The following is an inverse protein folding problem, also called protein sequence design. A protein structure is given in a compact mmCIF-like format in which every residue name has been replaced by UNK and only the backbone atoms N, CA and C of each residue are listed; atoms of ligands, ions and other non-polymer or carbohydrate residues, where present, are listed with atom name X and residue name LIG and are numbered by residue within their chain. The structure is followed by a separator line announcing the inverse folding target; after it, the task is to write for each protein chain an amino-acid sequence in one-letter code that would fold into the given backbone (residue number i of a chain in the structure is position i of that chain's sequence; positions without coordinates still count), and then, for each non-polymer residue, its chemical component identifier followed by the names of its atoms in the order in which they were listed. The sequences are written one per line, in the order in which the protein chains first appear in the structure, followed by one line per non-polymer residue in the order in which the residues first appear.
data_IF_528268434451
#
_entry.id   IF_528268434451
#
_cell.length_a   1.000
_cell.length_b   1.000
_cell.length_c   1.000
_cell.angle_alpha   90.00
_cell.angle_beta   90.00
_cell.angle_gamma   90.00
#
_symmetry.space_group_name_H-M   'P 1'
#
loop_
_entity.id
_entity.type
_entity.pdbx_description
1 polymer ?
#
# COMPACT_ATOMS: atom_id res chain seq x y z
N UNK A 1 10.51 -22.01 41.91
CA UNK A 1 9.96 -21.68 41.34
C UNK A 1 9.69 -20.25 40.61
N UNK A 2 10.53 -19.62 39.58
CA UNK A 2 10.41 -18.48 39.18
C UNK A 2 9.54 -18.30 37.75
N UNK A 3 8.85 -17.46 38.49
CA UNK A 3 7.95 -16.92 37.58
C UNK A 3 8.60 -16.04 36.39
N UNK A 4 8.12 -16.48 35.34
CA UNK A 4 8.76 -15.43 34.18
C UNK A 4 7.79 -14.49 33.23
N UNK A 5 7.67 -13.73 34.12
CA UNK A 5 6.91 -12.07 33.52
C UNK A 5 6.95 -11.57 32.19
N UNK A 6 5.64 -12.54 31.48
CA UNK A 6 5.41 -12.15 29.86
C UNK A 6 5.15 -10.58 29.81
N UNK A 7 6.55 -10.03 29.32
CA UNK A 7 6.55 -8.22 29.49
C UNK A 7 5.74 -8.34 27.87
N UNK A 8 4.80 -7.76 27.88
CA UNK A 8 3.51 -7.03 26.96
C UNK A 8 4.36 -6.34 26.13
N UNK A 9 5.08 -6.82 24.77
CA UNK A 9 5.29 -5.83 23.40
C UNK A 9 3.90 -5.50 22.73
N UNK A 10 3.71 -4.45 23.60
CA UNK A 10 3.05 -3.84 22.68
C UNK A 10 3.32 -2.84 21.51
N UNK A 11 2.92 -3.38 20.36
CA UNK A 11 3.64 -2.56 19.49
C UNK A 11 2.73 -1.79 19.20
N UNK A 12 3.90 -0.20 19.26
CA UNK A 12 3.50 1.06 19.23
C UNK A 12 2.59 1.26 17.73
N UNK A 13 1.33 1.43 17.58
CA UNK A 13 0.53 1.82 16.58
C UNK A 13 1.00 3.21 16.78
N UNK A 14 1.90 3.71 16.03
CA UNK A 14 1.90 5.40 15.64
C UNK A 14 0.59 5.83 15.11
N UNK A 15 -0.05 6.33 15.85
CA UNK A 15 -1.31 6.46 15.17
C UNK A 15 -0.72 8.35 14.39
N UNK A 16 -0.37 8.04 13.10
CA UNK A 16 0.01 8.35 12.17
C UNK A 16 -1.11 9.64 12.06
N UNK A 17 -1.63 10.22 12.70
CA UNK A 17 -2.37 11.47 11.85
C UNK A 17 -2.13 12.53 11.61
N UNK A 18 -1.05 13.30 12.26
CA UNK A 18 -0.30 14.50 11.92
C UNK A 18 0.33 14.87 9.94
N UNK A 19 0.75 12.99 10.20
CA UNK A 19 1.49 12.80 9.35
C UNK A 19 0.38 12.76 7.86
N UNK A 20 -0.96 12.17 8.14
CA UNK A 20 -1.88 11.96 7.06
C UNK A 20 -2.52 13.83 6.40
N UNK A 21 -2.30 14.48 7.32
CA UNK A 21 -2.45 15.79 7.20
C UNK A 21 -1.92 17.13 5.82
N UNK A 22 -0.86 16.13 6.06
CA UNK A 22 0.23 16.77 5.10
C UNK A 22 0.26 16.18 3.81
N UNK A 23 0.43 14.88 4.10
CA UNK A 23 0.29 14.28 2.78
C UNK A 23 -0.90 14.33 2.26
N UNK A 24 -2.48 14.70 2.40
CA UNK A 24 -3.64 15.15 2.25
C UNK A 24 -3.49 16.16 1.30
N UNK A 25 -2.50 17.45 1.29
CA UNK A 25 -2.78 18.55 0.83
C UNK A 25 -1.57 18.55 -0.53
N UNK A 26 -0.90 17.77 -1.04
CA UNK A 26 -0.06 17.61 -2.16
C UNK A 26 -1.09 16.69 -3.20
N UNK A 27 -1.51 16.42 -3.88
CA UNK A 27 -2.19 15.34 -5.01
C UNK A 27 -1.15 14.73 -5.86
N UNK A 28 0.05 15.10 -6.22
CA UNK A 28 0.86 14.27 -6.64
C UNK A 28 1.80 13.21 -6.05
N UNK A 29 1.32 13.10 -4.68
CA UNK A 29 2.46 12.47 -4.19
C UNK A 29 1.62 10.94 -3.99
N UNK A 30 3.05 10.07 -4.22
CA UNK A 30 2.51 8.49 -4.46
C UNK A 30 3.17 7.34 -3.39
N UNK A 31 2.26 6.76 -2.79
CA UNK A 31 2.68 6.60 -1.44
C UNK A 31 3.28 5.01 -1.29
N UNK A 32 4.37 4.27 -0.75
CA UNK A 32 4.44 3.13 -0.68
C UNK A 32 3.97 2.79 0.87
N UNK A 33 2.96 1.54 0.77
CA UNK A 33 2.94 1.13 2.04
C UNK A 33 2.61 -0.19 2.15
N UNK A 34 2.65 -1.25 3.29
CA UNK A 34 1.87 -2.44 3.55
C UNK A 34 0.88 -2.57 3.57
N UNK A 35 0.12 -3.53 3.39
CA UNK A 35 -1.38 -3.90 3.73
C UNK A 35 -1.05 -5.13 4.20
N UNK A 36 -2.02 -5.32 5.49
CA UNK A 36 -1.72 -6.51 6.77
C UNK A 36 -2.93 -7.17 5.78
N UNK A 37 -2.77 -8.51 6.63
CA UNK A 37 -3.68 -9.64 5.97
C UNK A 37 -5.12 -8.93 6.43
N UNK A 38 -5.49 -8.98 7.08
CA UNK A 38 -7.33 -8.45 7.51
C UNK A 38 -7.74 -7.35 6.29
N UNK A 39 -6.67 -6.38 6.33
CA UNK A 39 -7.28 -5.49 5.29
C UNK A 39 -7.27 -6.03 4.10
N UNK A 40 -5.72 -6.58 3.49
CA UNK A 40 -5.69 -7.55 2.68
C UNK A 40 -7.19 -8.19 1.83
N UNK A 41 -7.61 -9.41 3.02
CA UNK A 41 -8.57 -9.85 2.79
C UNK A 41 -9.91 -9.20 2.50
N UNK A 42 -10.17 -8.10 2.52
CA UNK A 42 -11.37 -7.00 2.38
C UNK A 42 -10.66 -6.41 0.63
N UNK A 43 -9.95 -6.44 0.24
CA UNK A 43 -9.48 -5.63 -0.82
C UNK A 43 -9.53 -6.98 -1.62
N UNK A 44 -9.21 -8.56 -1.80
CA UNK A 44 -9.50 -9.01 -2.69
C UNK A 44 -10.75 -9.64 -2.39
N UNK A 45 -11.16 -9.54 -1.83
CA UNK A 45 -12.80 -9.85 -2.06
C UNK A 45 -13.31 -8.85 -2.76
N UNK A 46 -13.21 -7.90 -3.00
CA UNK A 46 -13.51 -6.69 -3.71
C UNK A 46 -13.77 -6.68 -5.54
N UNK A 47 -11.83 -7.76 -5.11
CA UNK A 47 -11.39 -7.53 -6.93
C UNK A 47 -11.20 -9.11 -7.19
N UNK A 48 -12.14 -10.01 -6.63
CA UNK A 48 -12.37 -11.58 -6.60
C UNK A 48 -11.26 -12.51 -6.49
N UNK A 49 -10.44 -12.21 -5.83
CA UNK A 49 -9.57 -12.88 -5.40
C UNK A 49 -8.00 -12.83 -6.06
N UNK A 50 -7.73 -12.20 -6.93
CA UNK A 50 -6.60 -11.46 -7.29
C UNK A 50 -5.47 -11.19 -7.18
N UNK A 51 -5.52 -10.41 -5.66
CA UNK A 51 -4.79 -10.01 -4.69
C UNK A 51 -3.68 -10.99 -3.98
N UNK A 52 -4.31 -12.48 -4.31
CA UNK A 52 -3.53 -13.45 -3.28
C UNK A 52 -3.90 -13.79 -1.86
N UNK A 53 -4.71 -12.98 -0.79
CA UNK A 53 -4.58 -12.69 0.25
C UNK A 53 -4.75 -14.41 0.82
N UNK A 54 -5.09 -15.46 0.10
CA UNK A 54 -5.52 -16.67 0.94
C UNK A 54 -3.74 -16.98 1.06
N UNK A 55 -2.65 -17.05 0.09
CA UNK A 55 -1.17 -17.55 -0.10
C UNK A 55 -0.76 -16.34 0.90
N UNK A 56 -0.63 -15.33 0.72
CA UNK A 56 0.07 -13.73 1.62
C UNK A 56 -0.74 -13.13 2.70
N UNK A 57 0.23 -13.20 3.63
CA UNK A 57 0.11 -12.34 4.75
C UNK A 57 0.15 -11.10 4.70
N UNK A 58 0.66 -10.18 4.05
CA UNK A 58 1.11 -8.70 4.05
C UNK A 58 1.31 -8.49 2.36
N UNK A 59 0.94 -7.41 1.56
CA UNK A 59 1.07 -6.93 0.80
C UNK A 59 1.54 -5.49 0.39
N UNK A 60 2.70 -5.38 -0.49
CA UNK A 60 3.32 -3.73 -0.49
C UNK A 60 1.92 -3.78 -1.74
N UNK A 61 1.44 -1.91 -1.41
CA UNK A 61 0.76 -1.14 -2.28
C UNK A 61 1.18 -0.02 -2.74
N UNK A 62 0.98 1.04 -3.83
CA UNK A 62 0.90 2.27 -4.22
C UNK A 62 -0.50 2.89 -3.81
N UNK A 63 -0.38 3.99 -3.00
CA UNK A 63 -2.13 4.66 -3.17
C UNK A 63 -1.24 6.33 -2.96
N UNK A 64 -2.28 7.09 -3.57
CA UNK A 64 -2.26 8.40 -4.18
C UNK A 64 -3.90 8.68 -3.74
N UNK A 65 -3.73 10.28 -3.81
CA UNK A 65 -4.60 11.00 -3.91
C UNK A 65 -5.04 11.40 -5.51
N UNK A 66 -6.30 11.60 -5.90
CA UNK A 66 -6.43 11.88 -7.30
C UNK A 66 -7.89 12.85 -7.52
N UNK A 67 -8.26 13.48 -7.85
CA UNK A 67 -9.38 14.33 -7.94
C UNK A 67 -10.16 13.81 -9.44
N UNK A 68 -11.35 13.43 -9.02
CA UNK A 68 -12.45 13.39 -9.92
C UNK A 68 -13.69 14.20 -9.58
N UNK A 69 -13.93 14.68 -10.92
CA UNK A 69 -15.70 15.59 -10.83
C UNK A 69 -15.61 16.08 -9.08
N UNK A 70 -14.38 17.16 -9.21
CA UNK A 70 -13.89 18.32 -8.07
C UNK A 70 -14.33 17.36 -6.70
N UNK A 71 -14.69 16.43 -6.45
CA UNK A 71 -13.80 15.60 -4.91
C UNK A 71 -12.62 14.59 -5.11
N UNK A 72 -12.29 15.02 -3.68
CA UNK A 72 -10.80 14.83 -3.27
C UNK A 72 -10.86 12.76 -3.20
N UNK A 73 -10.67 12.20 -4.45
CA UNK A 73 -10.37 10.67 -4.14
C UNK A 73 -9.39 9.87 -3.78
N UNK A 74 -9.13 8.67 -3.51
CA UNK A 74 -7.97 7.86 -3.65
C UNK A 74 -7.66 6.61 -4.69
N UNK A 75 -7.10 6.85 -4.85
CA UNK A 75 -6.41 5.22 -5.95
C UNK A 75 -5.15 4.09 -5.24
N UNK A 76 -5.62 3.13 -5.51
CA UNK A 76 -4.49 1.97 -4.48
C UNK A 76 -4.10 1.01 -5.93
N UNK A 77 -2.98 0.84 -5.65
CA UNK A 77 -2.64 -0.63 -6.61
C UNK A 77 -2.04 -0.86 -5.71
N UNK A 78 -1.63 -2.57 -6.11
CA UNK A 78 -0.96 -3.56 -5.53
C UNK A 78 0.07 -4.20 -6.09
N UNK A 79 0.78 -4.75 -5.56
CA UNK A 79 2.26 -4.59 -5.73
C UNK A 79 2.73 -6.26 -5.88
N UNK A 80 3.40 -6.92 -6.77
CA UNK A 80 4.41 -8.13 -6.91
C UNK A 80 5.35 -8.17 -6.85
N UNK A 81 5.99 -9.19 -6.73
CA UNK A 81 7.47 -9.17 -7.85
C UNK A 81 7.15 -10.17 -9.07
N UNK A 82 5.85 -10.65 -9.43
CA UNK A 82 6.25 -11.63 -10.85
C UNK A 82 6.08 -10.73 -11.84
N UNK A 83 7.07 -10.86 -12.96
CA UNK A 83 7.10 -10.44 -13.99
C UNK A 83 6.76 -10.21 -15.07
N UNK A 84 5.36 -10.53 -15.15
CA UNK A 84 3.53 -11.39 -15.83
C UNK A 84 3.41 -9.85 -16.04
N UNK A 85 3.19 -8.64 -15.26
CA UNK A 85 2.35 -7.45 -16.04
C UNK A 85 3.00 -7.00 -15.98
N UNK A 86 2.52 -5.95 -17.31
CA UNK A 86 3.15 -4.82 -18.15
C UNK A 86 3.78 -3.64 -17.33
N UNK A 87 2.80 -3.35 -15.99
CA UNK A 87 3.50 -2.30 -15.48
C UNK A 87 5.15 -2.37 -14.02
N UNK A 88 5.64 -1.54 -14.59
CA UNK A 88 6.67 -2.26 -13.64
C UNK A 88 6.82 -0.93 -12.57
N UNK A 89 7.28 -0.79 -11.13
CA UNK A 89 7.44 0.52 -10.38
C UNK A 89 8.83 -0.12 -9.65
N UNK A 90 9.69 0.91 -9.83
CA UNK A 90 11.08 1.40 -9.65
C UNK A 90 11.05 1.85 -7.86
N UNK A 91 11.18 0.90 -6.68
CA UNK A 91 10.83 1.41 -5.69
C UNK A 91 12.38 1.96 -4.85
N UNK A 92 13.57 1.78 -5.95
CA UNK A 92 14.84 2.65 -5.30
C UNK A 92 14.51 3.73 -5.25
N UNK A 93 13.84 4.50 -5.69
CA UNK A 93 13.16 5.90 -5.67
C UNK A 93 12.26 6.32 -4.46
N UNK A 94 11.78 5.17 -3.82
CA UNK A 94 10.89 5.53 -2.32
C UNK A 94 11.79 5.65 -1.61
N UNK A 95 11.60 6.94 -1.00
CA UNK A 95 12.05 7.32 0.44
C UNK A 95 11.82 6.82 1.57
N UNK A 96 12.83 6.45 2.41
CA UNK A 96 12.72 6.06 3.82
C UNK A 96 12.08 4.54 3.95
N UNK A 97 11.88 4.07 2.86
CA UNK A 97 11.56 2.67 2.57
C UNK A 97 12.42 1.86 4.05
N UNK A 98 13.89 2.01 3.90
CA UNK A 98 14.66 1.07 5.13
C UNK A 98 14.23 1.81 6.39
N UNK A 99 14.31 2.77 6.53
CA UNK A 99 13.95 3.26 7.90
C UNK A 99 12.11 2.94 8.35
N UNK A 100 11.69 2.80 7.79
CA UNK A 100 10.21 2.32 8.04
C UNK A 100 9.40 1.03 8.10
N UNK A 101 10.37 0.24 7.20
CA UNK A 101 10.19 -0.66 7.04
C UNK A 101 11.02 -2.12 6.62
N UNK A 102 12.29 -1.73 7.08
CA UNK A 102 13.44 -2.54 6.92
C UNK A 102 13.25 -3.99 7.58
N UNK A 103 12.26 -4.30 8.06
CA UNK A 103 11.32 -6.14 8.31
C UNK A 103 11.06 -6.39 7.06
N UNK A 104 10.91 -5.63 6.06
CA UNK A 104 10.20 -6.55 5.18
C UNK A 104 11.33 -6.22 3.53
N UNK A 105 11.00 -6.89 2.85
CA UNK A 105 12.25 -7.09 1.99
C UNK A 105 11.41 -6.51 0.46
N UNK A 106 11.74 -5.40 -0.11
CA UNK A 106 10.90 -5.16 -1.24
C UNK A 106 11.63 -5.41 -2.34
N UNK A 107 11.29 -5.97 -3.50
CA UNK A 107 11.98 -6.22 -4.75
C UNK A 107 12.39 -4.89 -5.57
N UNK A 108 13.69 -4.41 -5.35
CA UNK A 108 13.79 -2.95 -6.31
C UNK A 108 13.08 -2.64 -7.18
N UNK A 109 12.51 -3.57 -8.32
CA UNK A 109 11.49 -3.50 -9.41
C UNK A 109 10.46 -4.24 -9.31
N UNK A 110 9.05 -3.72 -8.81
CA UNK A 110 7.68 -3.98 -8.47
C UNK A 110 7.15 -3.97 -9.69
N UNK A 111 5.87 -5.15 -9.76
CA UNK A 111 5.06 -4.83 -10.83
C UNK A 111 3.42 -4.55 -10.41
N UNK A 112 2.46 -4.11 -10.71
CA UNK A 112 1.14 -3.59 -10.23
C UNK A 112 0.55 -5.47 -10.74
N UNK A 113 -0.24 -5.93 -10.00
CA UNK A 113 -1.45 -6.97 -10.10
C UNK A 113 -2.28 -6.50 -11.06
N UNK A 114 -2.58 -7.34 -11.95
CA UNK A 114 -3.61 -7.41 -12.83
C UNK A 114 -4.91 -8.40 -12.66
N UNK A 115 -5.79 -8.27 -13.28
CA UNK A 115 -7.13 -9.18 -13.58
C UNK A 115 -6.82 -10.28 -14.29
N UNK A 116 -7.34 -11.20 -14.51
CA UNK A 116 -7.54 -12.34 -15.52
C UNK A 116 -7.51 -11.63 -16.82
N UNK A 117 -8.54 -10.32 -16.99
CA UNK A 117 -8.76 -9.78 -17.82
C UNK A 117 -7.71 -8.81 -18.57
N UNK A 118 -6.31 -8.83 -18.39
CA UNK A 118 -5.20 -8.10 -18.28
C UNK A 118 -5.27 -6.53 -18.09
N UNK A 119 -6.07 -6.38 -17.09
CA UNK A 119 -6.21 -5.04 -16.93
C UNK A 119 -5.60 -4.86 -15.22
N UNK A 120 -5.12 -3.68 -15.10
CA UNK A 120 -4.66 -3.26 -14.10
C UNK A 120 -5.46 -3.43 -12.87
N UNK A 121 -5.51 -3.87 -11.44
CA UNK A 121 -6.37 -3.56 -10.42
C UNK A 121 -5.61 -2.81 -9.94
N UNK A 122 -7.07 -1.30 -10.03
CA UNK A 122 -6.53 -0.30 -9.44
C UNK A 122 -8.23 -0.01 -9.21
N UNK A 123 -7.91 0.56 -7.45
CA UNK A 123 -9.16 0.48 -6.43
C UNK A 123 -9.28 2.25 -5.68
N UNK A 124 -10.71 2.28 -6.36
CA UNK A 124 -11.29 4.04 -5.85
C UNK A 124 -11.62 3.79 -4.70
N UNK A 125 -10.78 4.08 -3.66
CA UNK A 125 -11.41 4.38 -2.13
C UNK A 125 -12.31 5.47 -2.11
N UNK A 126 -13.58 4.78 -1.47
CA UNK A 126 -14.59 5.96 -1.26
C UNK A 126 -14.23 6.13 0.18
N UNK A 127 -14.05 5.41 0.80
CA UNK A 127 -13.57 6.11 2.20
C UNK A 127 -12.13 6.13 2.94
N UNK A 128 -10.84 6.80 2.10
CA UNK A 128 -10.01 6.33 2.41
C UNK A 128 -9.16 6.60 3.70
N UNK A 129 -10.06 7.61 4.82
CA UNK A 129 -9.39 7.38 6.34
C UNK A 129 -9.56 6.38 6.80
N UNK A 130 -10.97 5.51 6.52
CA UNK A 130 -11.22 4.22 7.52
C UNK A 130 -9.94 3.03 6.70
N UNK A 131 -10.26 3.28 5.33
CA UNK A 131 -9.48 2.02 4.40
C UNK A 131 -8.18 1.70 4.70
N UNK A 132 -7.22 3.01 5.03
CA UNK A 132 -6.05 3.52 4.46
C UNK A 132 -5.63 3.45 6.27
N UNK A 133 -6.28 3.41 7.88
CA UNK A 133 -5.99 3.59 8.69
C UNK A 133 -5.00 2.76 9.48
N UNK A 134 -4.72 1.26 8.60
CA UNK A 134 -4.40 0.24 9.25
C UNK A 134 -3.01 0.02 8.18
N UNK A 135 -3.05 0.64 7.11
CA UNK A 135 -1.79 0.68 6.44
C UNK A 135 -0.46 0.98 7.14
N UNK A 136 0.62 0.34 6.87
CA UNK A 136 1.77 0.37 7.02
C UNK A 136 2.32 1.30 6.23
N UNK A 137 2.61 2.52 6.82
CA UNK A 137 3.42 3.63 5.44
C UNK A 137 4.83 3.28 5.18
N UNK A 138 5.36 3.28 4.44
CA UNK A 138 6.67 2.99 3.98
C UNK A 138 7.79 3.66 3.41
N UNK A 139 7.17 4.86 2.73
CA UNK A 139 8.04 5.80 2.31
C UNK A 139 7.00 6.73 1.03
N UNK A 140 7.55 7.69 1.05
CA UNK A 140 7.01 8.00 -0.44
C UNK A 140 7.86 8.19 -1.38
N UNK A 141 6.88 7.85 -2.72
CA UNK A 141 7.56 7.25 -4.06
C UNK A 141 7.83 8.67 -5.29
N UNK A 142 8.68 8.65 -6.14
CA UNK A 142 8.69 9.69 -7.29
C UNK A 142 9.02 9.20 -8.22
N UNK A 143 8.29 9.96 -9.28
CA UNK A 143 8.37 9.43 -10.97
C UNK A 143 7.16 8.02 -11.54
N UNK A 144 6.28 8.39 -10.67
CA UNK A 144 5.09 7.46 -11.19
C UNK A 144 4.39 7.96 -11.37
N UNK A 145 4.04 8.83 -12.28
CA UNK A 145 2.99 9.49 -13.24
C UNK A 145 2.61 8.50 -13.96
N UNK A 146 3.08 7.91 -14.51
CA UNK A 146 2.49 6.61 -14.91
C UNK A 146 1.59 5.63 -14.81
N UNK A 147 1.09 6.06 -13.15
CA UNK A 147 0.33 5.49 -12.23
C UNK A 147 -0.90 6.38 -12.31
N UNK A 148 -0.91 7.71 -12.97
CA UNK A 148 -2.02 8.69 -13.07
C UNK A 148 -2.93 8.04 -14.01
N UNK A 149 -2.57 7.26 -15.07
CA UNK A 149 -3.27 7.04 -16.27
C UNK A 149 -3.94 5.94 -16.13
N UNK A 150 -4.12 5.22 -14.86
CA UNK A 150 -5.12 4.16 -14.04
C UNK A 150 -6.31 4.90 -13.55
#
# INVERSE_FOLDING_TARGET
MKAISKKNRIKKTFSFKPFWDKLLKSSSLKILALVPYDDLKRFDEKVGGYLGSHKRKIRPCIYWKTKEESQDLYKVVFLTSSRVTPISIDLSRCQSIKKNCSWFHFAPRSFVIFSPQRTPICLTLKSPALQLRKLIYCGVCENLETLDKL
#
